data_IF_642440434586
#
_entry.id   IF_642440434586
#
_cell.length_a   1.000
_cell.length_b   1.000
_cell.length_c   1.000
_cell.angle_alpha   90.00
_cell.angle_beta   90.00
_cell.angle_gamma   90.00
#
_symmetry.space_group_name_H-M   'P 1'
#
loop_
_entity.id
_entity.type
_entity.pdbx_description
1 polymer ?
#
# COMPACT_ATOMS: atom_id res chain seq x y z
N UNK A 1 27.88 -10.83 -14.01
CA UNK A 1 27.49 -10.27 -13.09
C UNK A 1 25.95 -10.37 -13.56
N UNK A 2 24.79 -11.23 -12.24
CA UNK A 2 23.40 -10.79 -12.97
C UNK A 2 23.41 -10.23 -12.06
N UNK A 3 22.11 -8.85 -12.61
CA UNK A 3 21.80 -8.09 -11.51
C UNK A 3 19.98 -8.26 -11.68
N UNK A 4 19.32 -8.86 -10.12
CA UNK A 4 18.32 -8.77 -10.31
C UNK A 4 17.77 -7.46 -10.54
N UNK A 5 16.11 -7.50 -10.52
CA UNK A 5 15.44 -6.20 -10.59
C UNK A 5 15.46 -5.53 -9.46
N UNK A 6 15.14 -4.95 -8.81
CA UNK A 6 14.90 -4.74 -7.33
C UNK A 6 13.19 -4.34 -7.48
N UNK A 7 12.94 -5.25 -5.95
CA UNK A 7 11.63 -5.26 -5.78
C UNK A 7 11.75 -4.86 -4.56
N UNK A 8 10.42 -3.58 -4.08
CA UNK A 8 10.21 -3.41 -2.50
C UNK A 8 9.99 -4.22 -1.80
N UNK A 9 9.01 -4.45 -2.38
CA UNK A 9 8.46 -6.06 -1.36
C UNK A 9 8.84 -6.87 -0.90
N UNK A 10 10.35 -7.56 -1.39
CA UNK A 10 11.36 -8.24 -0.48
C UNK A 10 11.72 -7.73 0.86
N UNK A 11 11.62 -6.22 1.08
CA UNK A 11 12.24 -5.65 2.05
C UNK A 11 11.12 -5.00 2.74
N UNK A 12 9.95 -5.30 2.50
CA UNK A 12 8.53 -4.91 3.69
C UNK A 12 8.12 -6.21 4.87
N UNK A 13 9.55 -5.89 5.20
CA UNK A 13 9.52 -6.81 6.22
C UNK A 13 8.70 -6.92 7.82
N UNK A 14 8.77 -5.92 7.87
CA UNK A 14 8.41 -5.49 9.78
C UNK A 14 7.52 -4.38 9.16
N UNK A 15 6.94 -4.23 10.26
CA UNK A 15 5.63 -3.10 10.40
C UNK A 15 6.19 -1.67 10.33
N UNK A 16 7.51 -1.22 11.25
CA UNK A 16 8.20 -0.20 10.85
C UNK A 16 8.98 0.38 9.84
N UNK A 17 9.31 -0.85 9.00
CA UNK A 17 9.51 -0.43 7.12
C UNK A 17 8.33 -0.27 6.56
N UNK A 18 7.46 -0.76 6.72
CA UNK A 18 6.01 -0.46 6.02
C UNK A 18 5.32 1.03 5.95
N UNK A 19 5.63 1.19 7.77
CA UNK A 19 5.61 2.70 8.33
C UNK A 19 5.75 3.77 7.37
N UNK A 20 7.08 3.56 7.23
CA UNK A 20 8.25 4.51 6.85
C UNK A 20 8.46 4.51 5.46
N UNK A 21 8.07 3.58 4.67
CA UNK A 21 8.08 3.86 3.62
C UNK A 21 6.95 4.30 3.02
N UNK A 22 5.48 3.79 3.81
CA UNK A 22 4.06 4.52 3.37
C UNK A 22 4.48 5.91 3.94
N UNK A 23 4.82 6.47 4.69
CA UNK A 23 5.07 7.91 5.20
C UNK A 23 5.63 8.62 3.80
N UNK A 24 7.20 8.27 3.77
CA UNK A 24 7.86 9.11 3.14
C UNK A 24 6.69 9.15 1.40
N UNK A 25 6.22 8.20 0.91
CA UNK A 25 5.29 8.07 -0.22
C UNK A 25 4.24 9.28 -0.16
N UNK A 26 3.21 9.45 1.27
CA UNK A 26 2.53 10.06 1.87
C UNK A 26 3.07 11.62 1.45
N UNK A 27 4.17 12.02 1.96
CA UNK A 27 5.38 13.02 2.08
C UNK A 27 5.40 13.76 0.67
N UNK A 28 6.14 12.93 -0.36
CA UNK A 28 7.22 13.68 -0.94
C UNK A 28 5.94 13.03 -2.43
N UNK A 29 5.33 11.87 -2.98
CA UNK A 29 4.54 11.78 -3.45
C UNK A 29 3.14 11.91 -3.76
N UNK A 30 2.56 11.81 -5.17
CA UNK A 30 1.30 11.47 -5.74
C UNK A 30 0.56 10.24 -4.68
N UNK A 31 -1.00 10.94 -4.94
CA UNK A 31 -2.12 10.13 -4.98
C UNK A 31 -1.64 8.29 -5.61
N UNK A 32 -1.67 8.28 -7.11
CA UNK A 32 -1.68 7.24 -7.36
C UNK A 32 0.12 6.62 -6.90
N UNK A 33 1.08 7.18 -6.24
CA UNK A 33 2.22 6.26 -6.09
C UNK A 33 1.91 5.98 -4.56
N UNK A 34 0.94 6.86 -3.68
CA UNK A 34 0.38 6.08 -2.78
C UNK A 34 -0.47 4.73 -3.21
N UNK A 35 -1.11 4.61 -3.96
CA UNK A 35 -1.97 3.46 -4.19
C UNK A 35 -0.96 2.26 -4.65
N UNK A 36 0.15 2.45 -5.67
CA UNK A 36 0.89 1.71 -6.05
C UNK A 36 1.55 0.99 -4.54
N UNK A 37 2.07 2.22 -3.77
CA UNK A 37 3.01 1.85 -2.81
C UNK A 37 2.05 1.07 -1.71
N UNK A 38 1.17 1.28 -1.42
CA UNK A 38 0.16 -0.08 -0.89
C UNK A 38 -0.35 -0.91 -1.34
N UNK A 39 -0.17 -1.20 -2.54
CA UNK A 39 0.17 -2.53 -3.64
C UNK A 39 1.26 -3.46 -3.28
N UNK A 40 2.66 -2.20 -3.13
CA UNK A 40 3.68 -3.33 -2.62
C UNK A 40 3.33 -3.77 -1.60
N UNK A 41 3.05 -2.94 0.01
CA UNK A 41 2.65 -4.09 0.64
C UNK A 41 1.50 -4.94 0.73
N UNK A 42 0.70 -4.75 0.39
CA UNK A 42 -0.48 -5.80 -0.47
C UNK A 42 0.01 -6.99 -0.68
N UNK A 43 1.17 -6.90 -1.64
CA UNK A 43 2.12 -8.28 -2.00
C UNK A 43 2.76 -8.62 -1.24
N UNK A 44 3.78 -7.98 -0.14
CA UNK A 44 4.33 -8.38 0.64
C UNK A 44 3.79 -9.21 2.09
N UNK A 45 2.12 -8.86 2.55
CA UNK A 45 1.37 -9.48 3.62
C UNK A 45 0.89 -10.62 2.51
N UNK A 46 0.27 -9.73 1.87
CA UNK A 46 -0.73 -11.51 0.70
C UNK A 46 -1.98 -10.94 0.34
N UNK A 47 -2.59 -10.53 -0.59
CA UNK A 47 -3.73 -10.07 -1.27
C UNK A 47 -4.86 -10.67 -1.01
N UNK A 48 -4.89 -12.07 -0.92
CA UNK A 48 -5.53 -13.32 -0.07
C UNK A 48 -6.11 -12.47 1.07
N UNK A 49 -5.59 -12.13 2.64
CA UNK A 49 -5.90 -11.93 3.46
C UNK A 49 -6.55 -10.87 3.31
N UNK A 50 -5.90 -9.68 3.09
CA UNK A 50 -6.23 -8.54 2.51
C UNK A 50 -7.57 -8.49 2.20
N UNK A 51 -7.75 -9.45 1.01
CA UNK A 51 -9.47 -9.76 0.44
C UNK A 51 -10.20 -9.88 1.34
N UNK A 52 -10.10 -10.57 2.15
CA UNK A 52 -10.49 -10.99 3.33
C UNK A 52 -10.88 -9.91 4.71
N UNK A 53 -10.06 -9.21 4.92
CA UNK A 53 -10.21 -8.52 5.64
C UNK A 53 -11.07 -6.97 5.06
N UNK A 54 -11.18 -6.58 3.95
CA UNK A 54 -11.33 -5.75 3.63
C UNK A 54 -12.70 -5.96 2.87
N UNK A 55 -13.17 -6.96 2.95
CA UNK A 55 -14.40 -7.82 1.86
C UNK A 55 -14.14 -7.16 0.75
N UNK A 56 -13.10 -6.88 0.36
CA UNK A 56 -12.85 -6.38 -1.39
C UNK A 56 -12.15 -7.76 -2.41
N UNK A 57 -12.85 -7.83 -3.37
CA UNK A 57 -12.32 -8.60 -4.74
C UNK A 57 -11.17 -8.64 -4.70
N UNK A 58 -10.75 -9.82 -4.76
CA UNK A 58 -9.19 -10.02 -5.36
C UNK A 58 -8.86 -9.11 -6.42
N UNK A 59 -9.98 -9.17 -7.82
CA UNK A 59 -9.85 -8.71 -8.73
C UNK A 59 -9.64 -7.11 -8.54
N UNK A 60 -10.83 -6.39 -7.98
CA UNK A 60 -10.60 -5.15 -7.42
C UNK A 60 -9.24 -4.87 -6.66
N UNK A 61 -8.91 -5.68 -5.72
CA UNK A 61 -7.98 -5.23 -5.49
C UNK A 61 -6.69 -5.18 -6.05
N UNK A 62 -7.05 -6.03 -7.01
CA UNK A 62 -5.38 -5.65 -8.11
C UNK A 62 -5.45 -4.73 -8.84
N UNK A 63 -7.00 -4.24 -9.56
CA UNK A 63 -6.76 -3.41 -10.36
C UNK A 63 -6.59 -2.04 -9.50
N UNK A 64 -7.26 -1.73 -8.09
CA UNK A 64 -7.11 -0.71 -7.34
C UNK A 64 -5.68 -0.12 -6.93
N UNK A 65 -4.71 -1.52 -6.73
CA UNK A 65 -3.24 -1.16 -6.55
C UNK A 65 -2.44 -1.14 -7.23
N UNK A 66 -2.40 -1.17 -8.26
CA UNK A 66 -1.97 -1.52 -9.91
C UNK A 66 -1.43 0.44 -10.32
N UNK A 67 -2.14 1.00 -8.94
CA UNK A 67 -1.70 2.57 -9.13
C UNK A 67 -2.12 3.37 -10.99
N UNK A 68 -3.24 2.49 -11.61
CA UNK A 68 -3.85 2.71 -12.54
C UNK A 68 -5.35 2.78 -12.63
N UNK A 69 -5.64 3.27 -10.86
CA UNK A 69 -6.95 3.82 -10.94
C UNK A 69 -7.41 4.90 -9.76
N UNK A 70 -8.45 5.25 -9.86
CA UNK A 70 -8.45 6.37 -9.02
C UNK A 70 -9.37 5.66 -8.12
N UNK A 71 -9.40 4.74 -7.04
CA UNK A 71 -10.51 4.46 -6.03
C UNK A 71 -10.89 6.03 -4.54
N UNK A 72 -11.94 5.34 -4.48
CA UNK A 72 -12.41 6.81 -3.63
C UNK A 72 -11.40 6.99 -2.34
N UNK A 73 -11.37 8.07 -1.31
CA UNK A 73 -11.05 7.54 -0.39
C UNK A 73 -11.23 6.83 0.68
N UNK A 74 -12.50 6.41 0.80
CA UNK A 74 -13.68 5.65 1.30
C UNK A 74 -12.61 3.80 1.33
N UNK A 75 -12.31 3.69 0.12
CA UNK A 75 -11.97 2.39 -0.41
C UNK A 75 -10.21 2.54 0.31
N UNK A 76 -9.24 3.13 -0.31
CA UNK A 76 -8.02 3.69 0.09
C UNK A 76 -8.20 3.07 1.93
N UNK A 77 -8.41 3.89 2.67
CA UNK A 77 -8.60 3.92 4.26
C UNK A 77 -8.95 2.44 4.70
N UNK A 78 -9.98 1.79 4.11
CA UNK A 78 -10.72 0.04 4.11
C UNK A 78 -9.23 -0.18 3.49
N UNK A 79 -8.31 -0.19 2.64
CA UNK A 79 -7.12 -0.83 2.06
C UNK A 79 -6.06 -0.79 3.26
N UNK A 80 -5.52 0.40 3.83
CA UNK A 80 -4.93 0.95 4.76
C UNK A 80 -5.32 -0.06 6.43
N UNK A 81 -6.43 0.22 6.71
CA UNK A 81 -7.11 -0.74 7.84
C UNK A 81 -6.93 -2.12 7.84
N UNK A 82 -7.38 -2.93 6.56
CA UNK A 82 -7.05 -4.17 6.29
C UNK A 82 -5.40 -4.50 6.36
N UNK A 83 -4.42 -4.08 5.92
CA UNK A 83 -3.43 -3.56 6.01
C UNK A 83 -2.65 -3.51 7.65
N UNK A 84 -3.70 -3.37 8.31
CA UNK A 84 -3.29 -2.89 9.83
C UNK A 84 -2.54 -2.05 10.09
N UNK A 85 -2.63 -0.59 9.12
CA UNK A 85 -2.53 0.78 9.05
C UNK A 85 -3.17 2.08 9.41
N UNK A 86 -2.82 2.72 10.56
CA UNK A 86 -3.87 4.17 10.29
C UNK A 86 -3.34 5.07 9.90
N UNK A 87 -4.21 6.08 9.27
CA UNK A 87 -3.37 7.05 8.54
C UNK A 87 -3.07 8.22 9.95
N UNK A 88 -2.17 9.09 9.87
CA UNK A 88 -2.23 9.94 11.15
C UNK A 88 -2.29 11.69 10.64
N UNK A 89 -2.73 12.56 11.18
CA UNK A 89 -2.50 14.10 10.66
C UNK A 89 -1.46 14.33 11.56
N UNK A 90 -0.62 15.22 10.59
CA UNK A 90 0.82 16.24 11.27
C UNK A 90 0.54 17.55 10.96
N UNK A 91 0.95 18.52 12.05
CA UNK A 91 0.44 20.15 11.61
C UNK A 91 2.02 20.50 10.85
N UNK A 92 2.07 21.06 9.99
CA UNK A 92 3.31 22.03 9.32
C UNK A 92 3.27 22.87 10.20
N UNK A 93 3.86 23.20 11.47
CA UNK A 93 4.43 24.32 11.82
C UNK A 93 5.65 25.37 11.61
#
# INVERSE_FOLDING_TARGET
>A
MNIRRFDIAEYLDSEEMIAAYLSSVLEDGSAEEFIAALGDVARARGISELAEKTGLGRESLYKTLSGNSKPRFDTVLKIARGLGLELSLTAHV
#
